data_IF_972514153060
#
_entry.id   IF_972514153060
#
_cell.length_a   1.000
_cell.length_b   1.000
_cell.length_c   1.000
_cell.angle_alpha   90.00
_cell.angle_beta   90.00
_cell.angle_gamma   90.00
#
_symmetry.space_group_name_H-M   'P 1'
#
loop_
_entity.id
_entity.type
_entity.pdbx_description
1 polymer ?
#
# COMPACT_ATOMS: atom_id res chain seq x y z
N UNK A 1 -11.49 -24.70 -26.19
CA UNK A 1 -10.87 -23.53 -27.09
C UNK A 1 -12.02 -22.58 -26.92
N UNK A 2 -13.46 -22.79 -28.06
CA UNK A 2 -14.05 -21.34 -27.93
C UNK A 2 -15.13 -21.05 -26.57
N UNK A 3 -15.67 -22.03 -25.74
CA UNK A 3 -15.98 -21.60 -24.57
C UNK A 3 -15.52 -21.13 -23.67
N UNK A 4 -13.81 -21.61 -23.71
CA UNK A 4 -12.92 -21.14 -22.53
C UNK A 4 -12.33 -19.49 -22.89
N UNK A 5 -12.34 -19.09 -24.49
CA UNK A 5 -12.63 -18.03 -24.79
C UNK A 5 -13.34 -16.98 -24.12
N UNK A 6 -15.04 -17.76 -24.63
CA UNK A 6 -15.65 -16.83 -24.30
C UNK A 6 -15.72 -16.35 -22.79
N UNK A 7 -15.37 -17.45 -21.79
CA UNK A 7 -14.81 -17.37 -20.55
C UNK A 7 -14.13 -16.59 -20.13
N UNK A 8 -12.94 -16.59 -20.41
CA UNK A 8 -11.94 -15.47 -20.10
C UNK A 8 -12.50 -14.06 -20.96
N UNK A 9 -12.94 -14.36 -21.96
CA UNK A 9 -13.85 -12.34 -22.38
C UNK A 9 -14.36 -11.68 -21.20
N UNK A 10 -15.41 -12.67 -20.63
CA UNK A 10 -16.50 -11.97 -19.84
C UNK A 10 -15.67 -11.75 -18.46
N UNK A 11 -14.51 -12.32 -17.55
CA UNK A 11 -13.98 -12.24 -16.81
C UNK A 11 -13.07 -10.84 -17.32
N UNK A 12 -12.21 -10.18 -18.57
CA UNK A 12 -11.60 -9.32 -18.92
C UNK A 12 -12.91 -7.97 -18.55
N UNK A 13 -13.74 -8.56 -19.19
CA UNK A 13 -14.99 -7.47 -19.25
C UNK A 13 -15.45 -6.95 -18.00
N UNK A 14 -15.47 -7.90 -17.46
CA UNK A 14 -15.76 -7.98 -15.72
C UNK A 14 -14.80 -7.26 -14.96
N UNK A 15 -13.65 -7.38 -15.20
CA UNK A 15 -12.47 -6.41 -14.71
C UNK A 15 -12.71 -5.00 -15.13
N UNK A 16 -12.75 -4.84 -16.21
CA UNK A 16 -12.59 -3.63 -17.10
C UNK A 16 -13.90 -3.08 -16.09
N UNK A 17 -14.76 -3.00 -16.21
CA UNK A 17 -16.16 -2.52 -15.46
C UNK A 17 -15.72 -2.71 -13.98
N UNK A 18 -14.84 -3.06 -13.28
CA UNK A 18 -14.50 -2.73 -11.93
C UNK A 18 -13.32 -1.97 -11.89
N UNK A 19 -12.19 -1.80 -13.10
CA UNK A 19 -11.69 -0.45 -12.96
C UNK A 19 -12.16 0.56 -13.19
N UNK A 20 -13.03 0.59 -14.09
CA UNK A 20 -13.80 2.18 -14.11
C UNK A 20 -14.54 2.91 -13.23
N UNK A 21 -14.94 2.02 -12.10
CA UNK A 21 -15.00 2.21 -10.51
C UNK A 21 -14.47 1.78 -9.50
N UNK A 22 -13.45 2.69 -9.74
CA UNK A 22 -12.14 2.49 -8.57
C UNK A 22 -12.94 2.52 -6.72
N UNK A 23 -14.22 2.80 -6.92
CA UNK A 23 -14.93 3.18 -5.32
C UNK A 23 -15.22 1.81 -4.95
N UNK A 24 -15.37 0.35 -5.93
CA UNK A 24 -15.69 -0.83 -5.71
C UNK A 24 -14.72 -1.75 -5.15
N UNK A 25 -13.82 -1.26 -5.52
CA UNK A 25 -12.52 -2.40 -4.61
C UNK A 25 -12.23 -1.19 -3.53
N UNK A 26 -12.10 -0.36 -3.00
CA UNK A 26 -12.02 0.42 -2.14
C UNK A 26 -13.22 0.20 -1.10
N UNK A 27 -14.46 -0.03 -1.69
CA UNK A 27 -15.78 -0.74 -0.54
C UNK A 27 -15.63 -2.12 -0.06
N UNK A 28 -14.83 -2.70 -1.37
CA UNK A 28 -14.27 -3.93 -0.90
C UNK A 28 -12.96 -4.11 -0.04
N UNK A 29 -12.39 -3.64 0.06
CA UNK A 29 -11.30 -3.27 0.92
C UNK A 29 -11.89 -2.92 2.50
N UNK A 30 -12.45 -1.84 2.64
CA UNK A 30 -13.22 -1.36 3.92
C UNK A 30 -14.03 -2.32 4.63
N UNK A 31 -14.85 -3.19 3.56
CA UNK A 31 -14.97 -4.81 4.16
C UNK A 31 -14.52 -5.53 4.94
N UNK A 32 -13.43 -5.85 4.43
CA UNK A 32 -12.09 -6.84 4.38
C UNK A 32 -11.66 -6.41 6.00
N UNK A 33 -11.56 -5.34 6.06
CA UNK A 33 -10.83 -4.26 7.23
C UNK A 33 -11.80 -4.40 8.36
N UNK A 34 -13.38 -4.62 7.94
CA UNK A 34 -14.59 -4.87 8.83
C UNK A 34 -14.42 -6.14 9.50
N UNK A 35 -14.69 -6.87 8.22
CA UNK A 35 -14.61 -8.62 8.93
C UNK A 35 -13.43 -8.98 10.01
N UNK A 36 -12.09 -8.44 9.68
CA UNK A 36 -10.68 -8.33 10.42
C UNK A 36 -10.89 -7.92 11.83
N UNK A 37 -11.32 -6.69 11.76
CA UNK A 37 -11.61 -5.82 12.82
C UNK A 37 -12.36 -6.00 14.17
N UNK A 38 -13.79 -6.84 13.39
CA UNK A 38 -14.55 -7.67 14.73
C UNK A 38 -14.68 -8.72 14.94
N UNK A 39 -13.09 -9.58 14.89
CA UNK A 39 -12.55 -10.82 15.10
C UNK A 39 -11.33 -10.56 16.11
N UNK A 40 -10.91 -9.57 16.19
CA UNK A 40 -9.59 -9.34 17.29
C UNK A 40 -10.36 -7.74 17.75
N UNK A 41 -10.69 -7.29 18.76
CA UNK A 41 -11.52 -6.62 19.39
C UNK A 41 -10.28 -5.24 19.99
N UNK A 42 -9.13 -5.73 18.92
CA UNK A 42 -7.79 -4.60 20.00
C UNK A 42 -6.80 -4.49 19.07
N UNK A 43 -6.74 -5.24 17.90
CA UNK A 43 -5.87 -4.49 16.57
C UNK A 43 -6.52 -4.29 15.16
N UNK A 44 -5.80 -3.04 15.40
CA UNK A 44 -5.95 -2.21 14.21
C UNK A 44 -5.23 -2.18 13.39
N UNK A 45 -5.76 -3.20 11.91
CA UNK A 45 -4.62 -3.18 10.72
C UNK A 45 -4.60 -2.38 9.76
N UNK A 46 -3.85 -0.90 9.71
CA UNK A 46 -3.78 -0.62 8.70
C UNK A 46 -2.21 -0.27 7.83
N UNK A 47 -2.74 -0.55 6.39
CA UNK A 47 -1.54 -1.50 5.37
C UNK A 47 -1.08 0.17 5.16
N UNK A 48 0.66 -0.05 5.43
CA UNK A 48 1.26 1.55 4.85
C UNK A 48 1.83 1.29 3.49
N UNK A 49 1.51 1.80 2.39
CA UNK A 49 2.50 2.50 1.41
C UNK A 49 4.15 1.66 2.17
N UNK A 50 4.48 0.89 1.22
CA UNK A 50 5.84 0.36 1.11
C UNK A 50 6.75 1.82 0.62
N UNK A 51 6.29 2.86 -0.05
CA UNK A 51 7.65 3.97 -0.28
C UNK A 51 7.96 4.66 1.14
N UNK A 52 6.98 4.64 2.32
CA UNK A 52 6.85 5.21 3.86
C UNK A 52 7.97 5.13 3.92
N UNK A 53 8.48 4.01 3.98
CA UNK A 53 9.76 3.40 4.65
C UNK A 53 10.71 3.74 4.37
N UNK A 54 10.61 3.97 2.94
CA UNK A 54 12.17 4.78 2.09
C UNK A 54 12.19 6.26 2.94
N UNK A 55 11.07 7.09 2.84
CA UNK A 55 11.64 8.18 3.67
C UNK A 55 12.15 8.32 4.74
N UNK A 56 11.09 7.47 5.75
CA UNK A 56 11.67 7.28 7.89
C UNK A 56 13.18 6.89 7.15
N UNK A 57 13.86 5.75 6.72
CA UNK A 57 15.40 5.25 6.41
C UNK A 57 15.82 6.55 6.04
N UNK A 58 15.59 7.74 5.14
CA UNK A 58 16.64 8.80 5.00
C UNK A 58 16.56 9.85 6.01
N UNK A 59 15.49 10.17 6.68
CA UNK A 59 15.16 10.67 8.01
C UNK A 59 16.24 10.33 8.83
N UNK A 60 15.84 9.14 9.54
CA UNK A 60 16.74 8.71 10.40
C UNK A 60 18.17 8.12 9.75
N UNK A 61 19.03 8.06 8.44
CA UNK A 61 20.12 7.73 8.46
C UNK A 61 21.10 9.37 8.42
N UNK A 62 20.37 10.61 8.17
CA UNK A 62 20.45 11.90 8.08
C UNK A 62 20.80 12.38 9.50
N UNK A 63 20.68 11.89 10.46
CA UNK A 63 20.89 12.00 11.61
C UNK A 63 22.59 11.82 12.49
N UNK A 64 23.18 10.68 11.86
CA UNK A 64 24.50 10.47 12.01
C UNK A 64 25.61 10.52 11.70
N UNK A 65 25.63 11.90 10.73
CA UNK A 65 26.99 12.10 9.86
C UNK A 65 27.25 13.53 9.40
N UNK A 66 27.04 14.70 10.75
CA UNK A 66 27.96 15.91 10.25
C UNK A 66 29.09 16.05 11.53
N UNK A 67 29.33 15.52 11.98
CA UNK A 67 30.57 15.83 13.08
C UNK A 67 32.00 16.70 12.44
N UNK A 68 32.51 17.63 11.44
CA UNK A 68 33.76 17.90 11.30
C UNK A 68 34.03 19.07 12.60
N UNK A 69 35.45 18.66 13.07
CA UNK A 69 35.66 19.65 13.90
C UNK A 69 36.40 20.29 13.09
N UNK A 70 36.01 21.72 13.00
CA UNK A 70 37.28 22.98 12.73
C UNK A 70 38.18 23.65 13.36
N UNK A 71 39.25 22.50 13.61
CA UNK A 71 40.74 23.20 13.50
C UNK A 71 40.88 24.23 13.56
N UNK A 72 41.25 25.32 14.27
CA UNK A 72 41.63 26.56 14.46
C UNK A 72 42.82 26.73 13.09
N UNK A 73 42.48 28.24 12.93
CA UNK A 73 44.13 28.97 12.43
C UNK A 73 43.76 30.27 13.01
N UNK A 74 44.67 30.88 14.11
CA UNK A 74 44.64 31.92 15.13
C UNK A 74 46.34 32.23 13.99
#
# INVERSE_FOLDING_TARGET
>A
AEGEFSAAQRLVDAAKLLATEPVSVQLRYLQTLTEIGVEKNTTVVFPVPVDIFSGVQKMLGKSAGDGSPTVGKG
#
